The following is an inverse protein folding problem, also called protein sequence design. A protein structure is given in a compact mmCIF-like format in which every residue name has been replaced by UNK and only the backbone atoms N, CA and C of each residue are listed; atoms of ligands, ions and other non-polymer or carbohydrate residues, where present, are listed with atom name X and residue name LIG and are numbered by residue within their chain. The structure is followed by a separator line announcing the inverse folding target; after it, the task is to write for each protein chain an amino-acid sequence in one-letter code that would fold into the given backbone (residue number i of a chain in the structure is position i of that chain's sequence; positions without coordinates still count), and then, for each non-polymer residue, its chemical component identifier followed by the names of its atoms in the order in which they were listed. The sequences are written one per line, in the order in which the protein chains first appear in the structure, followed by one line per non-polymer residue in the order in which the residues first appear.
data_IF_812765071130
#
_entry.id   IF_812765071130
#
_cell.length_a   1.000
_cell.length_b   1.000
_cell.length_c   1.000
_cell.angle_alpha   90.00
_cell.angle_beta   90.00
_cell.angle_gamma   90.00
#
_symmetry.space_group_name_H-M   'P 1'
#
loop_
_entity.id
_entity.type
_entity.pdbx_description
1 polymer ?
#
# COMPACT_ATOMS: atom_id res chain seq x y z
N UNK A 1 31.54 55.71 0.25
CA UNK A 1 29.99 55.28 0.95
C UNK A 1 29.23 55.39 0.30
N UNK A 2 28.60 54.43 -0.53
CA UNK A 2 27.44 54.03 -0.94
C UNK A 2 26.77 52.30 -1.53
N UNK A 3 26.66 51.82 -0.70
CA UNK A 3 26.28 50.45 -1.48
C UNK A 3 25.44 50.06 -2.30
N UNK A 4 25.73 49.24 -3.56
CA UNK A 4 24.89 48.88 -4.68
C UNK A 4 23.74 48.40 -3.76
N UNK A 5 22.70 48.22 -3.12
CA UNK A 5 21.35 47.83 -2.98
C UNK A 5 20.75 46.90 -3.87
N UNK A 6 20.92 45.86 -3.58
CA UNK A 6 20.61 44.24 -4.22
C UNK A 6 19.71 44.38 -5.37
N UNK A 7 19.78 44.17 -6.68
CA UNK A 7 18.60 44.03 -7.48
C UNK A 7 17.84 42.23 -7.08
N UNK A 8 17.37 42.35 -6.10
CA UNK A 8 16.94 41.33 -5.56
C UNK A 8 15.55 40.58 -5.04
N UNK A 9 14.48 41.94 -5.47
CA UNK A 9 12.79 41.82 -4.66
C UNK A 9 12.44 41.74 -5.92
N UNK A 10 12.09 41.08 -7.11
CA UNK A 10 11.47 40.23 -8.41
C UNK A 10 10.81 39.19 -8.18
N UNK A 11 11.41 38.34 -7.13
CA UNK A 11 11.24 36.84 -7.03
C UNK A 11 9.86 36.07 -6.21
N UNK A 12 9.56 37.33 -5.93
CA UNK A 12 8.22 37.61 -5.16
C UNK A 12 6.63 37.17 -5.83
N UNK A 13 6.58 37.62 -6.78
CA UNK A 13 5.50 37.65 -7.42
C UNK A 13 4.73 36.85 -8.75
N UNK A 14 5.32 35.43 -8.40
CA UNK A 14 5.30 34.51 -9.57
C UNK A 14 3.51 33.85 -9.04
N UNK A 15 2.77 34.37 -9.87
CA UNK A 15 1.02 34.08 -10.11
C UNK A 15 1.03 33.10 -8.71
N UNK A 16 0.00 33.05 -7.32
CA UNK A 16 -0.33 32.44 -7.02
C UNK A 16 -0.81 30.98 -7.46
N UNK A 17 -1.72 31.12 -8.23
CA UNK A 17 -2.20 30.10 -9.38
C UNK A 17 -1.06 29.50 -9.61
N UNK A 18 -0.54 29.43 -9.97
CA UNK A 18 1.01 28.50 -10.58
C UNK A 18 1.91 27.48 -9.65
N UNK A 19 1.95 28.28 -8.27
CA UNK A 19 2.11 27.38 -7.02
C UNK A 19 0.93 26.40 -6.29
N UNK A 20 -0.25 26.95 -6.69
CA UNK A 20 -1.60 25.94 -6.47
C UNK A 20 -1.68 24.73 -7.28
N UNK A 21 -1.19 25.16 -8.82
CA UNK A 21 -1.63 24.06 -9.57
C UNK A 21 -0.08 22.94 -9.49
N UNK A 22 1.23 23.62 -9.14
CA UNK A 22 2.53 23.10 -9.21
C UNK A 22 2.21 21.64 -7.36
N UNK A 23 1.33 22.54 -6.88
CA UNK A 23 1.19 21.23 -5.46
C UNK A 23 0.14 20.42 -6.01
N UNK A 24 -1.41 21.02 -6.51
CA UNK A 24 -2.15 19.95 -7.32
C UNK A 24 -1.14 18.69 -7.90
N UNK A 25 -0.22 19.22 -8.78
CA UNK A 25 0.65 18.00 -9.82
C UNK A 25 1.08 16.87 -9.10
N UNK A 26 2.08 17.57 -7.98
CA UNK A 26 2.28 16.95 -6.98
C UNK A 26 1.47 15.29 -5.84
N UNK A 27 0.56 16.18 -5.63
CA UNK A 27 -0.70 15.77 -5.06
C UNK A 27 -1.29 14.60 -6.11
N UNK A 28 -1.53 14.50 -7.49
CA UNK A 28 -2.29 13.62 -8.27
C UNK A 28 -1.30 12.96 -8.53
N UNK A 29 -0.04 13.52 -8.67
CA UNK A 29 1.69 12.20 -9.22
C UNK A 29 1.99 11.30 -7.88
N UNK A 30 1.86 11.85 -6.62
CA UNK A 30 2.01 10.80 -5.49
C UNK A 30 0.31 9.79 -5.68
N UNK A 31 -0.74 10.57 -5.74
CA UNK A 31 -2.19 9.63 -5.43
C UNK A 31 -1.94 8.88 -6.82
N UNK A 32 -1.85 8.88 -7.97
CA UNK A 32 -1.68 8.05 -9.14
C UNK A 32 -0.25 7.23 -8.62
N UNK A 33 0.66 7.21 -7.74
CA UNK A 33 1.78 6.39 -7.28
C UNK A 33 1.38 5.77 -6.53
N UNK A 34 0.63 5.89 -5.68
CA UNK A 34 -0.37 5.50 -4.90
C UNK A 34 -1.02 3.98 -4.92
N UNK A 35 -2.00 4.78 -6.01
CA UNK A 35 -2.77 3.91 -6.61
C UNK A 35 -2.57 2.48 -7.69
N UNK A 36 -1.37 3.03 -8.43
CA UNK A 36 -0.50 2.49 -9.04
C UNK A 36 0.11 0.89 -8.71
N UNK A 37 0.71 1.32 -6.94
CA UNK A 37 1.63 0.53 -6.01
C UNK A 37 0.37 -0.33 -5.36
N UNK A 38 -0.54 0.14 -5.26
CA UNK A 38 -1.85 -0.06 -4.82
C UNK A 38 -2.52 -1.09 -5.51
N UNK A 39 -2.84 -1.16 -6.91
CA UNK A 39 -3.04 -1.78 -7.65
C UNK A 39 -2.25 -3.30 -8.35
N UNK A 40 -0.86 -3.23 -7.89
CA UNK A 40 0.12 -3.80 -7.89
C UNK A 40 0.75 -4.72 -6.91
N UNK A 41 0.15 -3.57 -5.94
CA UNK A 41 0.22 -4.43 -4.53
C UNK A 41 -0.87 -5.36 -3.99
N UNK A 42 -2.24 -5.06 -4.68
CA UNK A 42 -3.14 -6.27 -4.30
C UNK A 42 -3.15 -7.20 -5.19
N UNK A 43 -2.95 -6.78 -6.80
CA UNK A 43 -2.47 -8.36 -7.84
C UNK A 43 -1.29 -9.05 -7.00
N UNK A 44 -0.01 -8.92 -5.74
CA UNK A 44 0.43 -9.53 -4.99
C UNK A 44 -0.45 -9.87 -4.02
N UNK A 45 -1.55 -9.04 -3.03
CA UNK A 45 -1.99 -9.36 -2.01
C UNK A 45 -3.16 -9.97 -1.97
N UNK A 46 -3.80 -10.01 -2.73
CA UNK A 46 -4.88 -11.43 -3.16
C UNK A 46 -4.92 -12.71 -2.96
N UNK A 47 -3.35 -12.90 -3.90
CA UNK A 47 -2.96 -13.90 -4.15
C UNK A 47 -2.41 -14.40 -3.09
N UNK A 48 -1.34 -13.28 -1.93
CA UNK A 48 -0.59 -13.72 -0.99
C UNK A 48 -1.44 -13.79 0.98
N UNK A 49 -2.67 -13.38 0.70
CA UNK A 49 -3.54 -13.44 1.84
C UNK A 49 -4.36 -15.11 1.71
N UNK A 50 -4.84 -15.30 0.32
CA UNK A 50 -5.60 -16.68 -0.32
C UNK A 50 -4.17 -17.76 -0.15
N UNK A 51 -3.04 -17.01 -0.49
CA UNK A 51 -1.76 -18.55 -0.65
C UNK A 51 -1.65 -18.77 0.71
N UNK A 52 -1.84 -17.78 1.45
CA UNK A 52 -1.45 -18.16 3.04
C UNK A 52 -2.55 -18.68 4.02
N UNK A 53 -4.20 -18.40 3.77
CA UNK A 53 -4.94 -19.27 3.77
C UNK A 53 -4.76 -20.59 3.45
N UNK A 54 -4.76 -20.70 2.14
CA UNK A 54 -4.83 -22.08 1.16
C UNK A 54 -3.62 -22.99 2.12
N UNK A 55 -2.01 -22.28 1.68
CA UNK A 55 -1.28 -23.26 2.75
C UNK A 55 -1.37 -23.50 4.35
N UNK A 56 -1.96 -22.77 4.84
CA UNK A 56 -2.27 -22.73 6.39
C UNK A 56 -3.37 -24.43 6.81
N UNK A 57 -4.77 -24.00 5.45
CA UNK A 57 -5.58 -25.19 5.72
C UNK A 57 -5.18 -26.33 4.72
N UNK A 58 -4.14 -26.52 3.88
CA UNK A 58 -3.30 -27.80 3.64
C UNK A 58 -2.31 -28.51 4.73
N UNK A 59 -1.72 -27.37 5.30
CA UNK A 59 -1.05 -28.25 6.65
C UNK A 59 -2.04 -28.52 7.84
N UNK A 60 -3.54 -28.21 7.87
CA UNK A 60 -4.43 -28.72 8.62
C UNK A 60 -4.51 -30.10 8.05
N UNK A 61 -4.76 -30.01 6.46
CA UNK A 61 -5.76 -31.15 5.81
C UNK A 61 -4.40 -32.59 5.91
N UNK A 62 -3.10 -32.29 6.04
CA UNK A 62 -1.82 -33.05 5.78
C UNK A 62 -1.91 -33.86 7.53
N UNK A 63 -2.07 -33.00 8.90
CA UNK A 63 -2.39 -33.27 10.05
C UNK A 63 -2.96 -34.63 9.99
N UNK A 64 -4.80 -33.78 9.25
CA UNK A 64 -6.19 -35.19 9.92
C UNK A 64 -5.73 -35.83 9.00
N UNK A 65 -5.23 -36.24 7.79
CA UNK A 65 -4.57 -37.10 7.09
C UNK A 65 -3.71 -38.14 7.95
N UNK A 66 -2.91 -37.34 8.67
CA UNK A 66 -1.92 -38.28 9.76
C UNK A 66 -2.90 -38.81 10.86
N UNK A 67 -4.13 -38.37 11.04
CA UNK A 67 -4.59 -38.68 12.39
C UNK A 67 -3.85 -37.55 13.24
N UNK A 68 -3.32 -36.86 13.18
CA UNK A 68 -2.36 -36.12 14.31
C UNK A 68 -3.75 -35.31 15.12
N UNK A 69 -4.79 -34.88 14.53
CA UNK A 69 -5.73 -34.01 14.73
C UNK A 69 -7.04 -34.24 14.71
N UNK A 70 -7.68 -34.42 15.34
CA UNK A 70 -9.25 -34.96 15.45
C UNK A 70 -10.17 -33.76 14.57
N UNK A 71 -11.53 -34.94 13.87
CA UNK A 71 -12.24 -34.00 13.14
C UNK A 71 -12.60 -32.82 13.65
N UNK A 72 -12.94 -33.15 15.01
CA UNK A 72 -13.42 -31.59 16.09
C UNK A 72 -12.43 -30.28 15.97
N UNK A 73 -11.17 -30.98 16.06
CA UNK A 73 -10.28 -29.57 15.92
C UNK A 73 -9.91 -28.95 14.96
N UNK A 74 -10.06 -30.20 13.75
CA UNK A 74 -10.38 -29.40 12.02
C UNK A 74 -10.68 -28.59 11.86
N UNK A 75 -12.02 -29.01 12.25
CA UNK A 75 -13.46 -28.06 11.98
C UNK A 75 -13.55 -26.69 13.10
N UNK A 76 -12.90 -26.76 14.23
CA UNK A 76 -12.38 -25.41 14.66
C UNK A 76 -11.18 -24.54 13.91
N UNK A 77 -10.80 -25.28 13.67
CA UNK A 77 -9.31 -24.24 13.55
C UNK A 77 -9.79 -23.73 11.32
N UNK A 78 -10.69 -24.72 11.16
CA UNK A 78 -10.67 -24.29 9.74
C UNK A 78 -11.77 -22.94 9.44
N UNK A 79 -12.28 -22.97 11.18
CA UNK A 79 -13.72 -21.71 11.08
C UNK A 79 -12.74 -20.63 11.16
N UNK A 80 -11.75 -20.62 12.33
CA UNK A 80 -10.72 -19.53 12.99
C UNK A 80 -9.73 -19.03 11.88
N UNK A 81 -9.88 -19.91 10.00
CA UNK A 81 -9.02 -19.77 9.06
C UNK A 81 -9.61 -18.74 8.20
N UNK A 82 -10.93 -19.20 8.22
CA UNK A 82 -12.28 -18.49 7.17
C UNK A 82 -12.93 -17.39 7.53
#
# INVERSE_FOLDING_TARGET
MMHGGGMMDGWGMMNPVMWIFMLLFWGFAIFGLICAFRELANRGKSGKEKEAQESSLDILKKRYARGEIGKEEFERMRKDLE
#
